data_IF_306438801393
#
_entry.id   IF_306438801393
#
_cell.length_a   1.000
_cell.length_b   1.000
_cell.length_c   1.000
_cell.angle_alpha   90.00
_cell.angle_beta   90.00
_cell.angle_gamma   90.00
#
_symmetry.space_group_name_H-M   'P 1'
#
loop_
_entity.id
_entity.type
_entity.pdbx_description
1 polymer ?
#
# COMPACT_ATOMS: atom_id res chain seq x y z
N UNK A 1 17.20 -22.58 -16.73
CA UNK A 1 16.32 -21.40 -16.96
C UNK A 1 16.93 -20.88 -15.89
N UNK A 2 17.41 -19.30 -16.33
CA UNK A 2 18.51 -19.03 -14.74
C UNK A 2 17.75 -17.97 -13.97
N UNK A 3 17.23 -18.34 -12.86
CA UNK A 3 16.54 -17.91 -12.22
C UNK A 3 17.26 -16.23 -11.47
N UNK A 4 18.37 -15.74 -11.86
CA UNK A 4 19.12 -14.40 -11.66
C UNK A 4 18.29 -13.18 -12.71
N UNK A 5 18.64 -14.10 -13.91
CA UNK A 5 17.90 -12.97 -14.81
C UNK A 5 16.30 -12.57 -14.89
N UNK A 6 15.80 -13.97 -14.32
CA UNK A 6 14.18 -13.72 -13.80
C UNK A 6 13.91 -12.56 -12.54
N UNK A 7 14.70 -12.62 -11.99
CA UNK A 7 14.72 -11.86 -10.65
C UNK A 7 15.32 -10.59 -10.95
N UNK A 8 16.48 -10.23 -12.05
CA UNK A 8 16.73 -8.78 -12.38
C UNK A 8 15.69 -8.19 -13.17
N UNK A 9 15.11 -9.16 -14.08
CA UNK A 9 13.59 -8.27 -14.79
C UNK A 9 12.68 -7.87 -14.09
N UNK A 10 12.30 -8.77 -12.91
CA UNK A 10 11.34 -8.59 -12.34
C UNK A 10 11.62 -7.69 -11.47
N UNK A 11 12.63 -7.00 -11.03
CA UNK A 11 13.08 -5.82 -10.28
C UNK A 11 13.06 -4.36 -10.88
N UNK A 12 13.72 -4.83 -12.39
CA UNK A 12 13.97 -3.69 -13.35
C UNK A 12 12.27 -3.26 -13.95
N UNK A 13 11.04 -4.40 -13.83
CA UNK A 13 9.88 -3.68 -13.94
C UNK A 13 9.15 -3.47 -12.88
N UNK A 14 9.73 -3.29 -11.88
CA UNK A 14 8.81 -2.83 -10.60
C UNK A 14 9.51 -1.55 -10.49
N UNK A 15 10.60 -1.45 -10.66
CA UNK A 15 11.21 0.23 -10.64
C UNK A 15 11.05 1.00 -11.76
N UNK A 16 10.42 0.44 -12.71
CA UNK A 16 9.76 1.12 -13.97
C UNK A 16 8.50 1.47 -13.49
N UNK A 17 7.34 0.26 -13.02
CA UNK A 17 6.19 0.51 -12.93
C UNK A 17 6.29 1.54 -11.69
N UNK A 18 6.77 1.69 -10.81
CA UNK A 18 7.12 2.31 -9.22
C UNK A 18 6.96 4.35 -9.86
N UNK A 19 8.32 4.12 -10.58
CA UNK A 19 8.42 5.25 -11.37
C UNK A 19 7.53 6.00 -12.48
N UNK A 20 7.24 4.87 -13.40
CA UNK A 20 5.46 5.31 -14.23
C UNK A 20 3.99 5.72 -13.27
N UNK A 21 4.04 5.43 -12.49
CA UNK A 21 3.10 5.08 -11.38
C UNK A 21 2.78 6.59 -10.94
N UNK A 22 4.12 7.34 -10.72
CA UNK A 22 3.87 8.59 -9.53
C UNK A 22 4.07 8.85 -8.23
N UNK A 23 4.09 7.72 -7.84
CA UNK A 23 3.62 7.32 -6.46
C UNK A 23 4.95 7.06 -5.59
N UNK A 24 5.10 7.69 -4.97
CA UNK A 24 6.13 7.42 -3.38
C UNK A 24 6.35 5.81 -3.48
N UNK A 25 7.46 5.63 -2.82
CA UNK A 25 8.01 4.15 -2.69
C UNK A 25 7.02 3.00 -1.63
N UNK A 26 6.28 4.01 -0.87
CA UNK A 26 5.63 3.46 0.59
C UNK A 26 4.23 3.22 -0.04
N UNK A 27 3.61 4.03 -1.25
CA UNK A 27 2.37 4.04 -1.77
C UNK A 27 2.47 3.02 -3.03
N UNK A 28 3.53 3.07 -3.80
CA UNK A 28 3.48 2.14 -4.79
C UNK A 28 3.93 0.46 -4.05
N UNK A 29 4.40 0.56 -2.74
CA UNK A 29 4.88 -0.87 -1.63
C UNK A 29 2.96 -1.21 -1.18
N UNK A 30 2.33 -0.18 -1.15
CA UNK A 30 0.84 -0.45 -1.07
C UNK A 30 -0.03 -0.86 -2.57
N UNK A 31 0.39 -0.67 -3.40
CA UNK A 31 -0.26 -0.88 -4.85
C UNK A 31 0.45 -2.41 -5.16
N UNK A 32 1.94 -2.53 -5.02
CA UNK A 32 2.42 -3.76 -5.56
C UNK A 32 1.82 -4.96 -4.40
N UNK A 33 1.50 -4.78 -3.48
CA UNK A 33 1.31 -5.98 -2.51
C UNK A 33 -0.44 -6.12 -2.33
N UNK A 34 -1.13 -5.18 -2.84
CA UNK A 34 -2.51 -5.70 -3.26
C UNK A 34 -3.33 -5.95 -4.98
N UNK A 35 -2.21 -5.45 -5.71
CA UNK A 35 -2.57 -5.32 -6.98
C UNK A 35 -3.31 -6.94 -7.61
N UNK A 36 -2.90 -8.12 -6.98
CA UNK A 36 -3.28 -9.27 -7.53
C UNK A 36 -4.05 -10.05 -6.13
N UNK A 37 -4.85 -9.27 -4.93
CA UNK A 37 -5.97 -8.90 -3.99
C UNK A 37 -6.83 -9.54 -4.53
N UNK A 38 -7.72 -10.96 -4.30
CA UNK A 38 -8.94 -11.60 -4.67
C UNK A 38 -9.58 -11.07 -3.96
N UNK A 39 -10.03 -10.88 -2.95
CA UNK A 39 -11.19 -10.01 -2.45
C UNK A 39 -11.08 -8.15 -2.66
N UNK A 40 -10.06 -7.69 -3.18
CA UNK A 40 -10.30 -6.63 -3.69
C UNK A 40 -10.82 -6.70 -4.73
N UNK A 41 -10.11 -7.25 -5.76
CA UNK A 41 -10.74 -7.84 -6.87
C UNK A 41 -12.41 -7.98 -7.42
N UNK A 42 -12.84 -8.93 -6.37
CA UNK A 42 -14.23 -9.48 -6.37
C UNK A 42 -14.76 -8.24 -5.55
N UNK A 43 -14.51 -7.09 -5.49
CA UNK A 43 -15.24 -6.03 -4.65
C UNK A 43 -15.13 -5.07 -5.76
N UNK A 44 -14.97 -5.01 -6.95
CA UNK A 44 -14.16 -4.77 -7.64
C UNK A 44 -13.20 -2.75 -7.41
N UNK A 45 -12.31 -3.36 -6.29
CA UNK A 45 -12.32 -2.46 -5.70
C UNK A 45 -10.35 -1.71 -6.12
N UNK A 46 -10.16 -0.95 -7.17
CA UNK A 46 -8.81 -0.80 -7.34
C UNK A 46 -7.18 -0.27 -6.59
N UNK A 47 -6.68 -1.39 -6.25
CA UNK A 47 -5.40 -1.25 -5.65
C UNK A 47 -4.30 -0.41 -5.83
N UNK A 48 -5.13 0.62 -7.41
CA UNK A 48 -3.89 1.70 -7.65
C UNK A 48 -4.69 2.95 -6.78
N UNK A 49 -6.08 2.91 -7.05
CA UNK A 49 -6.77 4.25 -6.57
C UNK A 49 -6.61 3.79 -5.18
N UNK A 50 -6.77 2.96 -4.14
CA UNK A 50 -6.48 2.72 -2.97
C UNK A 50 -4.90 3.50 -2.82
N UNK A 51 -3.87 3.11 -3.26
CA UNK A 51 -2.85 3.33 -2.84
C UNK A 51 -2.48 5.13 -3.00
N UNK A 52 -3.22 5.30 -3.99
CA UNK A 52 -2.88 7.05 -4.38
C UNK A 52 -3.98 7.96 -3.32
N UNK A 53 -5.23 7.45 -2.76
CA UNK A 53 -5.91 8.12 -1.84
C UNK A 53 -5.37 7.84 -0.49
N UNK A 54 -4.45 6.31 0.04
CA UNK A 54 -3.31 6.34 1.07
C UNK A 54 -2.15 7.32 1.22
N UNK A 55 -1.49 7.71 -0.07
CA UNK A 55 -0.90 8.77 -0.29
C UNK A 55 -1.22 9.79 0.44
N UNK A 56 -2.10 10.45 -0.81
CA UNK A 56 -2.99 11.28 -0.57
C UNK A 56 -3.27 11.93 1.44
N UNK A 57 -4.36 10.88 1.89
CA UNK A 57 -4.35 11.07 3.21
C UNK A 57 -3.16 10.92 4.34
N UNK A 58 -1.91 10.24 3.85
CA UNK A 58 -0.50 10.17 4.51
C UNK A 58 -0.09 11.71 4.84
N UNK A 59 -0.35 12.58 3.64
CA UNK A 59 -0.06 14.15 3.29
C UNK A 59 -0.74 15.16 4.63
N UNK A 60 -2.05 14.15 4.48
CA UNK A 60 -2.98 14.71 5.46
C UNK A 60 -2.26 14.63 7.22
N UNK A 61 -1.80 13.52 7.91
CA UNK A 61 -1.45 13.24 8.79
C UNK A 61 -0.12 12.69 8.85
N UNK A 62 0.78 13.92 8.78
CA UNK A 62 2.54 13.71 8.40
C UNK A 62 3.38 13.03 9.71
N UNK A 63 2.66 13.28 11.28
CA UNK A 63 3.06 12.57 11.93
C UNK A 63 2.07 10.96 12.55
N UNK A 64 1.74 10.57 12.03
CA UNK A 64 1.17 9.29 11.91
C UNK A 64 1.97 8.25 11.95
N UNK A 65 3.51 8.06 12.15
CA UNK A 65 4.25 7.36 12.85
C UNK A 65 4.69 7.62 14.87
N UNK A 66 4.41 8.91 15.01
CA UNK A 66 4.88 9.08 16.25
C UNK A 66 3.85 9.55 16.92
N UNK A 67 2.78 9.47 16.31
CA UNK A 67 1.34 10.63 17.64
C UNK A 67 0.08 9.13 16.74
N UNK A 68 -0.38 8.97 18.05
CA UNK A 68 -1.79 7.99 17.91
C UNK A 68 -2.81 8.25 17.69
N UNK A 69 -2.92 9.83 17.88
CA UNK A 69 -4.34 9.86 17.87
C UNK A 69 -4.10 10.37 15.60
N UNK A 70 -3.29 11.13 15.14
CA UNK A 70 -3.00 10.91 13.99
C UNK A 70 -2.97 9.51 13.16
N UNK A 71 -2.54 8.83 13.96
CA UNK A 71 -2.69 7.23 13.35
C UNK A 71 -3.46 6.70 13.42
N UNK A 72 -4.66 6.71 14.25
CA UNK A 72 -5.73 6.42 14.48
C UNK A 72 -6.97 6.99 13.68
N UNK A 73 -6.82 8.06 13.07
CA UNK A 73 -7.33 9.04 12.29
C UNK A 73 -7.13 8.44 10.58
N UNK A 74 -5.62 8.55 10.33
CA UNK A 74 -5.07 8.03 9.20
C UNK A 74 -5.75 6.69 9.31
N UNK A 75 -5.99 5.36 9.54
CA UNK A 75 -6.64 3.94 9.98
C UNK A 75 -8.02 4.73 9.41
N UNK A 76 -8.60 5.53 9.85
CA UNK A 76 -10.45 5.92 9.83
C UNK A 76 -10.53 5.74 8.52
N UNK A 77 -9.66 6.87 8.00
CA UNK A 77 -9.92 7.04 6.41
C UNK A 77 -9.87 6.04 5.54
N UNK A 78 -8.72 5.36 6.12
CA UNK A 78 -8.55 3.65 5.22
C UNK A 78 -9.89 2.82 4.66
N UNK A 79 -10.19 2.67 6.08
CA UNK A 79 -11.56 2.14 5.82
C UNK A 79 -13.13 2.43 4.80
N UNK A 80 -12.67 3.46 4.74
CA UNK A 80 -13.76 4.13 3.29
C UNK A 80 -14.10 3.59 2.44
N UNK A 81 -12.81 3.73 1.43
CA UNK A 81 -12.20 2.66 0.28
C UNK A 81 -13.02 1.38 0.58
N UNK A 82 -12.83 1.20 1.22
CA UNK A 82 -12.72 -0.77 1.56
C UNK A 82 -14.14 -0.88 1.79
N UNK A 83 -15.11 -0.56 1.93
CA UNK A 83 -16.49 -0.83 2.37
C UNK A 83 -17.30 -1.23 1.69
N UNK A 84 -16.92 -1.96 0.77
CA UNK A 84 -17.07 -3.39 -0.28
C UNK A 84 -16.87 -4.91 -0.30
N UNK A 85 -15.74 -4.61 1.30
CA UNK A 85 -14.86 -6.31 1.90
C UNK A 85 -16.08 -6.59 2.97
N UNK A 86 -15.57 -7.49 2.93
CA UNK A 86 -15.98 -8.26 4.36
C UNK A 86 -15.37 -7.80 5.27
N UNK A 87 -15.83 -7.77 6.96
CA UNK A 87 -15.08 -7.15 7.81
C UNK A 87 -13.45 -7.69 8.04
N UNK A 88 -13.31 -9.15 7.68
CA UNK A 88 -12.38 -9.42 8.10
C UNK A 88 -10.96 -9.32 7.28
N UNK A 89 -11.53 -9.59 5.73
CA UNK A 89 -10.63 -8.73 4.57
C UNK A 89 -10.46 -7.00 4.61
N UNK A 90 -11.41 -6.52 5.28
CA UNK A 90 -10.89 -5.43 5.36
C UNK A 90 -10.57 -4.47 6.64
N UNK A 91 -10.35 -5.28 7.56
CA UNK A 91 -9.11 -5.24 8.62
C UNK A 91 -8.07 -5.58 8.12
N UNK A 92 -7.53 -6.39 7.82
CA UNK A 92 -6.03 -7.22 7.17
C UNK A 92 -5.40 -6.12 5.86
N UNK A 93 -6.70 -5.60 5.11
CA UNK A 93 -6.30 -4.65 3.69
C UNK A 93 -5.78 -3.26 4.89
N UNK A 94 -6.61 -2.65 5.82
CA UNK A 94 -6.10 -2.08 6.37
C UNK A 94 -4.77 -2.11 7.50
N UNK A 95 -5.00 -2.96 7.91
CA UNK A 95 -3.63 -3.34 8.89
C UNK A 95 -2.24 -3.07 7.77
N UNK A 96 -2.52 -3.98 6.89
CA UNK A 96 -1.54 -4.01 5.96
C UNK A 96 -1.00 -2.80 4.78
N UNK A 97 -2.08 -1.65 4.87
CA UNK A 97 -1.58 -0.11 4.00
C UNK A 97 -1.50 0.09 5.04
N UNK A 98 -1.87 0.17 6.60
CA UNK A 98 -0.54 1.00 7.28
C UNK A 98 0.30 0.76 8.02
N UNK A 99 0.77 -0.29 7.59
CA UNK A 99 2.34 -1.28 8.09
C UNK A 99 3.38 -0.64 7.11
N UNK A 100 2.39 -0.87 5.35
CA UNK A 100 3.73 -0.29 4.42
C UNK A 100 3.77 1.00 4.76
N UNK A 101 3.30 1.63 5.06
CA UNK A 101 3.05 3.58 5.13
C UNK A 101 3.88 4.10 5.91
N UNK A 102 3.70 3.38 7.06
CA UNK A 102 4.25 4.09 8.33
C UNK A 102 5.58 3.63 8.78
N UNK A 103 5.79 1.52 8.12
CA UNK A 103 7.00 1.35 8.84
C UNK A 103 7.43 0.46 7.74
N UNK A 104 7.03 0.66 6.61
CA UNK A 104 8.10 0.31 5.06
C UNK A 104 9.35 0.95 4.28
N UNK A 105 10.13 1.35 5.12
CA UNK A 105 11.34 1.78 5.28
C UNK A 105 12.31 1.35 6.41
N UNK A 106 12.14 0.72 7.48
CA UNK A 106 13.03 0.18 8.52
C UNK A 106 13.47 -1.43 8.03
N UNK A 107 13.27 -1.89 6.79
CA UNK A 107 14.42 -3.03 6.33
C UNK A 107 15.18 -2.40 5.35
N UNK A 108 15.24 -1.65 5.04
CA UNK A 108 16.36 -0.61 4.00
C UNK A 108 17.58 -0.54 4.71
N UNK A 109 17.69 -0.31 6.13
CA UNK A 109 19.21 0.33 7.00
C UNK A 109 19.45 -0.94 8.23
N UNK A 110 19.34 -2.15 8.34
CA UNK A 110 19.64 -3.48 9.22
C UNK A 110 20.37 -4.05 8.53
#
# INVERSE_FOLDING_TARGET
>A
MDMLAALAKEKEEAIKAAKDSGLSARAFGVYWNLKDDEPLRNAGISAMELARDAETEMHRFPNARVNDDERRKLRATLYRPLLGLGKEDRGRVVDLVLAILLDGDHDAES
#
